data_IF_882887130356
#
_entry.id   IF_882887130356
#
_cell.length_a   1.000
_cell.length_b   1.000
_cell.length_c   1.000
_cell.angle_alpha   90.00
_cell.angle_beta   90.00
_cell.angle_gamma   90.00
#
_symmetry.space_group_name_H-M   'P 1'
#
loop_
_entity.id
_entity.type
_entity.pdbx_description
1 polymer ?
#
# COMPACT_ATOMS: atom_id res chain seq x y z
N UNK A 1 24.64 -72.19 21.59
CA UNK A 1 25.62 -70.67 21.71
C UNK A 1 25.34 -70.16 20.86
N UNK A 2 24.96 -68.44 21.03
CA UNK A 2 24.22 -67.54 20.62
C UNK A 2 23.99 -67.16 19.13
N UNK A 3 23.37 -67.13 18.13
CA UNK A 3 22.68 -66.37 16.83
C UNK A 3 22.22 -65.07 17.15
N UNK A 4 22.85 -64.11 16.81
CA UNK A 4 22.37 -62.75 16.70
C UNK A 4 21.26 -62.71 15.78
N UNK A 5 20.53 -61.79 16.18
CA UNK A 5 19.23 -61.45 15.27
C UNK A 5 19.69 -60.30 14.28
N UNK A 6 19.47 -60.79 13.01
CA UNK A 6 19.55 -59.48 11.93
C UNK A 6 18.57 -58.04 12.30
N UNK A 7 18.98 -56.87 12.55
CA UNK A 7 18.26 -55.67 12.17
C UNK A 7 17.44 -55.49 10.97
N UNK A 8 16.28 -54.88 10.86
CA UNK A 8 15.27 -54.45 10.26
C UNK A 8 16.15 -53.39 8.73
N UNK A 9 15.65 -53.81 7.69
CA UNK A 9 16.17 -52.39 6.86
C UNK A 9 15.50 -51.24 7.15
N UNK A 10 16.62 -49.58 7.22
CA UNK A 10 16.04 -48.76 6.99
C UNK A 10 15.01 -47.97 5.69
N UNK A 11 14.12 -47.87 6.13
CA UNK A 11 13.31 -47.36 4.60
C UNK A 11 14.08 -45.93 4.21
N UNK A 12 13.92 -45.93 2.86
CA UNK A 12 14.23 -45.03 2.15
C UNK A 12 14.15 -43.95 2.79
N UNK A 13 15.03 -42.26 2.05
CA UNK A 13 14.72 -41.37 2.60
C UNK A 13 12.76 -40.76 1.43
N UNK A 14 12.33 -40.24 2.01
CA UNK A 14 11.36 -39.79 0.93
C UNK A 14 11.43 -38.50 0.47
N UNK A 15 11.35 -38.75 -0.82
CA UNK A 15 11.75 -37.98 -1.81
C UNK A 15 10.97 -36.76 -2.04
N UNK A 16 11.25 -35.80 -1.19
CA UNK A 16 10.48 -34.43 -1.03
C UNK A 16 10.16 -34.00 -2.53
N UNK A 17 8.96 -34.16 -3.18
CA UNK A 17 8.69 -33.67 -4.30
C UNK A 17 8.50 -32.26 -4.45
N UNK A 18 9.36 -31.46 -4.98
CA UNK A 18 9.64 -30.23 -5.37
C UNK A 18 8.45 -30.23 -6.22
N UNK A 19 7.79 -28.72 -6.05
CA UNK A 19 6.41 -28.32 -6.97
C UNK A 19 7.17 -28.19 -8.78
N UNK A 20 6.32 -29.11 -9.35
CA UNK A 20 6.90 -28.75 -10.60
C UNK A 20 6.12 -27.48 -11.24
N UNK A 21 6.94 -26.18 -12.09
CA UNK A 21 6.84 -25.20 -12.30
C UNK A 21 5.40 -24.52 -12.82
N UNK A 22 5.12 -25.91 -13.75
CA UNK A 22 3.67 -25.46 -14.53
C UNK A 22 2.49 -25.59 -13.37
N UNK A 23 2.23 -26.28 -12.54
CA UNK A 23 1.38 -25.97 -11.38
C UNK A 23 1.21 -24.15 -10.52
N UNK A 24 2.09 -23.84 -10.83
CA UNK A 24 2.36 -22.76 -10.08
C UNK A 24 1.82 -21.28 -11.16
N UNK A 25 2.13 -21.47 -12.39
CA UNK A 25 2.06 -20.82 -13.51
C UNK A 25 0.63 -20.69 -13.65
N UNK A 26 -0.37 -21.58 -13.69
CA UNK A 26 -1.47 -22.39 -13.59
C UNK A 26 -2.59 -22.02 -12.95
N UNK A 27 -1.89 -21.97 -11.87
CA UNK A 27 -2.60 -21.21 -10.68
C UNK A 27 -2.55 -19.67 -10.56
N UNK A 28 -1.42 -19.40 -11.36
CA UNK A 28 -1.08 -17.47 -11.55
C UNK A 28 -2.26 -17.01 -12.42
N UNK A 29 -2.01 -18.06 -13.41
CA UNK A 29 -3.64 -17.36 -14.04
C UNK A 29 -4.59 -17.64 -13.99
N UNK A 30 -5.19 -18.56 -13.14
CA UNK A 30 -6.79 -18.39 -12.71
C UNK A 30 -6.61 -17.78 -11.55
N UNK A 31 -5.66 -17.23 -10.46
CA UNK A 31 -5.71 -15.64 -9.97
C UNK A 31 -6.12 -14.55 -10.59
N UNK A 32 -5.38 -14.66 -11.48
CA UNK A 32 -5.40 -13.13 -12.27
C UNK A 32 -6.99 -12.91 -13.07
N UNK A 33 -7.43 -14.12 -13.45
CA UNK A 33 -8.51 -14.29 -14.01
C UNK A 33 -9.74 -13.96 -13.19
N UNK A 34 -9.29 -14.73 -11.66
CA UNK A 34 -10.45 -14.81 -10.78
C UNK A 34 -10.34 -12.78 -10.59
N UNK A 35 -9.47 -12.26 -10.54
CA UNK A 35 -9.13 -10.87 -10.10
C UNK A 35 -10.23 -10.20 -10.72
N UNK A 36 -9.46 -10.39 -12.24
CA UNK A 36 -10.53 -9.32 -13.36
C UNK A 36 -11.95 -9.26 -13.39
N UNK A 37 -12.38 -10.64 -12.83
CA UNK A 37 -13.73 -10.71 -12.76
C UNK A 37 -14.32 -9.94 -11.58
N UNK A 38 -13.58 -10.78 -10.47
CA UNK A 38 -14.08 -9.81 -8.90
C UNK A 38 -13.73 -7.86 -9.55
N UNK A 39 -12.69 -7.61 -10.20
CA UNK A 39 -13.04 -6.18 -10.45
C UNK A 39 -14.64 -5.52 -11.08
N UNK A 40 -14.62 -6.16 -12.47
CA UNK A 40 -15.91 -5.95 -12.59
C UNK A 40 -17.27 -6.21 -12.03
N UNK A 41 -17.29 -7.14 -11.32
CA UNK A 41 -18.67 -6.91 -9.78
C UNK A 41 -18.43 -6.00 -8.70
N UNK A 42 -17.25 -5.42 -8.68
CA UNK A 42 -17.18 -4.44 -7.84
C UNK A 42 -17.41 -3.28 -8.38
N UNK A 43 -16.84 -3.16 -9.31
CA UNK A 43 -17.50 -2.03 -10.23
C UNK A 43 -18.53 -1.58 -10.38
N UNK A 44 -19.22 -2.59 -10.76
CA UNK A 44 -20.34 -2.85 -11.46
C UNK A 44 -21.93 -2.24 -10.08
N UNK A 45 -21.06 -2.40 -8.76
CA UNK A 45 -22.08 -2.25 -7.13
C UNK A 45 -21.44 -0.77 -6.87
N UNK A 46 -19.90 -0.54 -7.30
CA UNK A 46 -20.10 0.80 -7.02
C UNK A 46 -21.04 1.70 -8.01
N UNK A 47 -20.68 1.53 -9.51
CA UNK A 47 -21.39 2.25 -10.26
C UNK A 47 -22.88 2.16 -10.01
N UNK A 48 -23.70 1.04 -9.35
CA UNK A 48 -25.02 1.00 -8.74
C UNK A 48 -25.01 2.14 -8.16
N UNK A 49 -24.32 1.66 -6.54
CA UNK A 49 -24.49 2.37 -5.54
C UNK A 49 -24.74 4.33 -6.20
N UNK A 50 -23.97 4.39 -6.78
CA UNK A 50 -23.73 6.45 -7.42
C UNK A 50 -24.91 6.68 -8.74
N UNK A 51 -25.49 5.67 -9.06
CA UNK A 51 -26.20 6.04 -9.83
C UNK A 51 -27.65 6.85 -9.39
N UNK A 52 -28.45 6.50 -7.87
CA UNK A 52 -29.25 6.88 -7.24
C UNK A 52 -30.27 6.85 -7.90
N UNK A 53 -30.67 5.42 -8.57
CA UNK A 53 -31.93 4.89 -9.37
C UNK A 53 -32.39 3.84 -8.90
N UNK A 54 -33.25 3.55 -7.93
CA UNK A 54 -33.73 2.02 -7.36
C UNK A 54 -33.00 0.90 -6.58
N UNK A 55 -31.89 1.29 -6.65
CA UNK A 55 -30.60 0.01 -6.31
C UNK A 55 -30.43 -0.39 -4.63
N UNK A 56 -29.95 -0.78 -4.43
CA UNK A 56 -29.84 -1.31 -3.28
C UNK A 56 -28.18 0.01 -2.53
N UNK A 57 -28.51 1.32 -1.19
CA UNK A 57 -27.54 1.90 -1.40
C UNK A 57 -27.06 0.86 -0.46
N UNK A 58 -25.86 1.45 -0.66
CA UNK A 58 -25.08 0.67 1.09
C UNK A 58 -24.57 1.35 1.83
N UNK A 59 -24.70 0.99 2.67
CA UNK A 59 -24.14 1.60 3.98
C UNK A 59 -22.57 1.89 4.49
N UNK A 60 -22.30 3.08 5.00
CA UNK A 60 -20.93 3.46 4.54
C UNK A 60 -19.69 2.41 5.07
N UNK A 61 -20.18 1.29 6.14
CA UNK A 61 -18.99 0.52 6.44
C UNK A 61 -19.00 -0.73 4.95
N UNK A 62 -20.22 -0.52 4.33
CA UNK A 62 -20.22 -1.42 3.15
C UNK A 62 -19.17 -1.11 1.98
N UNK A 63 -19.80 0.02 1.64
CA UNK A 63 -19.02 1.44 0.94
C UNK A 63 -17.86 1.08 1.21
N UNK A 64 -17.08 1.50 2.19
CA UNK A 64 -15.91 1.58 2.44
C UNK A 64 -15.30 -0.08 2.33
N UNK A 65 -15.63 -0.83 2.91
CA UNK A 65 -15.14 -2.35 2.42
C UNK A 65 -14.95 -2.78 0.92
N UNK A 66 -16.13 -2.16 0.15
CA UNK A 66 -16.25 -2.47 -1.52
C UNK A 66 -15.37 -1.59 -2.03
N UNK A 67 -15.49 -0.13 -1.91
CA UNK A 67 -14.09 0.72 -1.91
C UNK A 67 -12.58 0.32 -1.82
N UNK A 68 -11.99 -0.18 -0.57
CA UNK A 68 -11.29 -1.00 -0.20
C UNK A 68 -10.79 -2.63 -1.21
N UNK A 69 -12.07 -3.60 -1.29
CA UNK A 69 -11.59 -4.25 -2.21
C UNK A 69 -11.12 -4.15 -3.72
N UNK A 70 -11.99 -2.95 -3.90
CA UNK A 70 -11.74 -2.76 -5.38
C UNK A 70 -9.88 -1.99 -5.57
N UNK A 71 -9.37 -1.38 -4.31
CA UNK A 71 -8.08 -1.28 -4.46
C UNK A 71 -7.81 -2.17 -4.61
N UNK A 72 -7.52 -3.33 -3.49
CA UNK A 72 -6.92 -4.60 -3.51
C UNK A 72 -6.56 -5.10 -4.64
N UNK A 73 -7.90 -5.02 -5.91
CA UNK A 73 -7.99 -5.80 -6.87
C UNK A 73 -7.04 -5.20 -8.17
N UNK A 74 -6.92 -4.14 -7.91
CA UNK A 74 -6.10 -2.81 -8.67
C UNK A 74 -4.69 -3.24 -8.07
N UNK A 75 -4.04 -3.24 -7.03
CA UNK A 75 -2.69 -3.50 -6.28
C UNK A 75 -2.38 -5.09 -7.12
N UNK A 76 -3.39 -6.33 -6.93
CA UNK A 76 -2.87 -7.00 -7.19
C UNK A 76 -3.40 -7.30 -8.71
N UNK A 77 -4.08 -6.69 -10.16
CA UNK A 77 -3.50 -6.92 -10.60
C UNK A 77 -1.48 -6.29 -11.60
N UNK A 78 -1.63 -4.85 -11.20
CA UNK A 78 -0.95 -4.63 -10.90
C UNK A 78 0.41 -5.08 -10.58
N UNK A 79 0.61 -5.67 -9.80
CA UNK A 79 1.77 -7.07 -8.92
C UNK A 79 1.99 -8.07 -9.86
N UNK A 80 0.71 -8.37 -10.51
CA UNK A 80 0.70 -9.62 -11.82
C UNK A 80 1.42 -8.80 -13.10
N UNK A 81 1.38 -8.15 -13.44
CA UNK A 81 1.57 -7.24 -14.54
C UNK A 81 0.35 -7.44 -15.65
N UNK A 82 -0.94 -7.44 -15.17
CA UNK A 82 -2.45 -7.73 -15.72
C UNK A 82 -2.81 -6.31 -15.76
N UNK A 83 -3.30 -6.27 -17.01
CA UNK A 83 -4.18 -5.11 -17.17
C UNK A 83 -5.50 -5.31 -17.63
N UNK A 84 -6.62 -5.02 -16.20
CA UNK A 84 -7.83 -5.76 -16.43
C UNK A 84 -8.88 -4.77 -17.31
N UNK A 85 -9.54 -5.65 -17.94
CA UNK A 85 -10.68 -5.10 -18.89
C UNK A 85 -11.35 -3.82 -18.57
N UNK A 86 -11.44 -3.71 -17.31
CA UNK A 86 -12.25 -2.42 -16.26
C UNK A 86 -11.26 -1.49 -16.00
N UNK A 87 -10.13 -1.63 -16.78
CA UNK A 87 -8.97 -0.56 -16.34
C UNK A 87 -9.28 0.88 -17.03
N UNK A 88 -10.05 1.42 -18.04
CA UNK A 88 -10.56 2.50 -18.03
C UNK A 88 -11.61 3.26 -17.86
N UNK A 89 -12.44 2.12 -17.03
CA UNK A 89 -13.58 2.58 -15.86
C UNK A 89 -13.28 2.99 -15.06
N UNK A 90 -12.12 2.74 -14.33
CA UNK A 90 -11.43 3.10 -12.70
C UNK A 90 -11.77 4.72 -13.12
N UNK A 91 -11.06 5.40 -13.36
CA UNK A 91 -10.90 6.75 -13.08
C UNK A 91 -12.17 7.28 -12.65
N UNK A 92 -13.27 6.83 -13.74
CA UNK A 92 -14.78 7.23 -13.50
C UNK A 92 -15.02 7.08 -12.24
N UNK A 93 -15.17 5.86 -11.78
CA UNK A 93 -15.40 5.13 -10.51
C UNK A 93 -14.46 5.72 -9.34
N UNK A 94 -13.28 6.09 -9.41
CA UNK A 94 -12.42 6.71 -8.33
C UNK A 94 -12.73 8.04 -8.34
N UNK A 95 -13.40 8.82 -9.52
CA UNK A 95 -13.89 9.96 -9.17
C UNK A 95 -15.42 10.29 -8.34
N UNK A 96 -16.43 9.59 -8.46
CA UNK A 96 -17.26 9.06 -7.90
C UNK A 96 -17.02 8.94 -6.63
N UNK A 97 -16.01 8.02 -6.34
CA UNK A 97 -15.95 7.54 -4.42
C UNK A 97 -14.99 8.50 -4.46
N UNK A 98 -14.16 9.66 -4.57
CA UNK A 98 -13.81 10.55 -4.19
C UNK A 98 -15.08 12.26 -3.80
N UNK A 99 -15.66 11.98 -4.40
CA UNK A 99 -16.62 13.15 -4.71
C UNK A 99 -17.70 12.58 -3.09
N UNK A 100 -17.64 11.84 -2.92
CA UNK A 100 -19.00 10.69 -1.54
C UNK A 100 -17.53 10.84 -0.40
N UNK A 101 -16.56 10.55 -0.82
CA UNK A 101 -15.50 10.37 0.01
C UNK A 101 -14.55 11.29 1.31
N UNK A 102 -15.91 12.96 1.02
CA UNK A 102 -15.35 13.96 1.57
C UNK A 102 -15.81 13.77 3.09
N UNK A 103 -16.60 12.26 3.28
CA UNK A 103 -16.76 11.90 4.64
C UNK A 103 -15.64 11.68 5.38
N UNK A 104 -15.09 11.62 6.79
CA UNK A 104 -14.12 11.25 7.56
C UNK A 104 -14.31 9.37 7.84
N UNK A 105 -15.46 8.86 7.56
CA UNK A 105 -15.38 7.08 7.40
C UNK A 105 -14.88 6.65 6.25
N UNK A 106 -14.41 7.14 5.11
CA UNK A 106 -14.43 6.74 4.01
C UNK A 106 -13.04 6.88 3.76
N UNK A 107 -12.89 8.26 4.47
CA UNK A 107 -11.23 8.92 3.98
C UNK A 107 -10.27 7.83 3.87
N UNK A 108 -10.06 6.89 4.56
CA UNK A 108 -8.98 5.59 4.82
C UNK A 108 -9.09 5.06 3.28
N UNK A 109 -10.34 4.67 3.01
CA UNK A 109 -10.28 3.40 1.66
C UNK A 109 -10.08 3.72 0.51
N UNK A 110 -10.66 5.70 0.41
CA UNK A 110 -10.60 6.29 -0.26
C UNK A 110 -9.07 6.38 -1.01
N UNK A 111 -8.24 6.98 -0.04
CA UNK A 111 -6.84 6.89 0.09
C UNK A 111 -6.16 5.87 -0.48
N UNK A 112 -6.37 4.66 0.02
CA UNK A 112 -5.48 3.36 -0.46
C UNK A 112 -6.31 3.35 -2.01
N UNK A 113 -6.53 3.83 -2.26
CA UNK A 113 -7.70 3.49 -4.07
C UNK A 113 -6.89 4.08 -4.56
N UNK A 114 -6.47 5.86 -4.11
CA UNK A 114 -6.04 6.59 -4.49
C UNK A 114 -4.42 6.12 -5.20
N UNK A 115 -4.28 5.85 -4.35
CA UNK A 115 -2.49 5.42 -4.19
C UNK A 115 -2.70 4.11 -5.31
N UNK A 116 -3.34 3.37 -5.51
CA UNK A 116 -3.67 2.23 -6.19
C UNK A 116 -3.59 2.66 -7.34
N UNK A 117 -4.71 3.77 -8.04
CA UNK A 117 -4.82 3.89 -9.02
C UNK A 117 -3.41 5.06 -9.53
N UNK A 118 -2.48 5.72 -8.38
CA UNK A 118 -1.38 6.38 -8.67
C UNK A 118 -0.49 5.92 -9.17
N UNK A 119 -0.25 4.38 -8.47
CA UNK A 119 0.47 3.42 -9.27
C UNK A 119 0.10 2.77 -10.74
N UNK A 120 -0.93 2.81 -10.81
CA UNK A 120 -2.00 2.25 -12.36
C UNK A 120 -1.26 3.37 -13.16
N UNK A 121 -1.10 4.77 -12.74
CA UNK A 121 -0.71 5.80 -13.77
C UNK A 121 0.66 5.74 -14.35
N UNK A 122 1.33 5.22 -13.51
CA UNK A 122 2.58 4.88 -13.49
C UNK A 122 2.90 3.69 -14.80
N UNK A 123 2.26 2.90 -14.80
CA UNK A 123 2.35 1.76 -15.68
C UNK A 123 1.04 2.17 -17.08
N UNK A 124 0.70 3.28 -16.97
CA UNK A 124 -0.20 3.79 -17.97
C UNK A 124 -1.47 2.86 -18.41
N UNK A 125 -2.18 2.38 -17.55
CA UNK A 125 -3.62 1.92 -17.37
C UNK A 125 -4.63 3.06 -17.97
N UNK A 126 -3.60 4.74 -17.99
CA UNK A 126 -5.13 5.69 -17.95
C UNK A 126 -4.69 6.57 -19.04
N UNK A 127 -5.51 7.19 -19.47
CA UNK A 127 -5.07 8.38 -19.86
C UNK A 127 -4.52 9.42 -19.47
N UNK A 128 -3.31 9.76 -20.22
CA UNK A 128 -2.95 11.39 -19.61
C UNK A 128 -3.52 12.27 -18.66
N UNK A 129 -4.60 12.66 -19.32
CA UNK A 129 -5.63 13.63 -18.50
C UNK A 129 -6.40 13.27 -17.27
N UNK A 130 -6.27 11.20 -17.34
CA UNK A 130 -7.30 10.86 -16.09
C UNK A 130 -6.09 10.92 -15.15
N UNK A 131 -4.98 10.90 -15.56
CA UNK A 131 -3.70 10.80 -14.44
C UNK A 131 -3.46 12.00 -13.65
N UNK A 132 -3.16 13.15 -14.73
CA UNK A 132 -3.28 14.43 -14.00
C UNK A 132 -4.23 14.65 -12.99
N UNK A 133 -5.94 14.08 -13.35
CA UNK A 133 -6.46 14.64 -12.61
C UNK A 133 -6.62 13.70 -10.88
N UNK A 134 -6.07 12.52 -11.41
CA UNK A 134 -5.97 11.31 -10.06
C UNK A 134 -4.63 11.97 -9.13
N UNK A 135 -4.01 12.60 -9.84
CA UNK A 135 -2.79 13.39 -8.53
C UNK A 135 -3.19 14.42 -8.23
N UNK A 136 -3.84 15.18 -8.90
CA UNK A 136 -4.39 16.49 -8.53
C UNK A 136 -5.30 15.95 -7.11
N UNK A 137 -5.94 15.42 -7.73
CA UNK A 137 -7.20 14.47 -5.94
C UNK A 137 -6.24 14.10 -5.00
N UNK A 138 -5.17 13.28 -5.39
CA UNK A 138 -4.50 12.64 -4.51
C UNK A 138 -3.62 13.37 -3.40
N UNK A 139 -3.24 14.77 -4.26
CA UNK A 139 -2.59 15.90 -3.45
C UNK A 139 -3.50 16.94 -2.46
N UNK A 140 -4.67 16.90 -3.15
CA UNK A 140 -5.84 17.58 -2.19
C UNK A 140 -6.19 16.87 -1.00
N UNK A 141 -6.15 15.53 -0.96
CA UNK A 141 -7.00 14.24 -0.02
C UNK A 141 -5.15 14.13 1.14
N UNK A 142 -4.19 13.95 0.73
CA UNK A 142 -2.97 13.93 1.33
C UNK A 142 -3.23 14.87 2.44
N UNK A 143 -2.99 16.70 2.29
CA UNK A 143 -3.40 17.23 3.26
C UNK A 143 -4.21 16.85 4.45
N UNK A 144 -4.89 16.29 3.96
CA UNK A 144 -6.23 15.97 5.34
C UNK A 144 -5.16 14.67 6.20
N UNK A 145 -4.22 13.83 5.87
CA UNK A 145 -3.46 12.72 6.45
C UNK A 145 -2.60 13.28 6.88
N UNK A 146 -1.66 14.00 6.10
CA UNK A 146 -0.49 14.09 6.66
C UNK A 146 -0.91 15.79 6.92
N UNK A 147 -0.24 15.48 8.44
CA UNK A 147 0.35 16.93 9.15
C UNK A 147 1.28 17.86 7.83
N UNK A 148 1.01 19.16 7.53
CA UNK A 148 1.93 20.18 6.88
C UNK A 148 3.23 19.51 7.54
N UNK A 149 4.48 19.15 6.66
CA UNK A 149 5.65 19.29 7.30
C UNK A 149 5.91 20.61 8.05
N UNK A 150 5.26 20.60 9.24
CA UNK A 150 6.04 21.87 9.84
C UNK A 150 7.79 21.97 9.70
N UNK A 151 8.25 22.07 8.79
CA UNK A 151 9.54 22.61 9.29
C UNK A 151 10.07 23.02 10.61
N UNK A 152 10.35 21.65 11.47
CA UNK A 152 10.98 22.07 12.77
C UNK A 152 11.69 23.45 13.37
N UNK A 153 11.31 24.62 13.48
CA UNK A 153 12.33 25.58 13.32
C UNK A 153 13.19 25.53 13.94
N UNK A 154 13.62 24.44 14.43
CA UNK A 154 15.13 23.76 14.99
C UNK A 154 15.09 21.99 14.70
N UNK A 155 16.08 21.43 14.63
CA UNK A 155 16.52 19.98 14.45
C UNK A 155 16.16 19.68 16.03
N UNK A 156 16.70 20.23 16.84
CA UNK A 156 16.46 20.23 18.50
C UNK A 156 15.40 19.83 18.66
N UNK A 157 14.34 20.28 18.01
CA UNK A 157 12.74 20.11 18.12
C UNK A 157 12.58 18.87 17.97
N UNK A 158 12.59 18.10 17.11
CA UNK A 158 12.50 16.58 16.35
C UNK A 158 12.38 15.13 17.72
N UNK A 159 14.10 15.75 17.35
CA UNK A 159 14.86 14.98 18.66
C UNK A 159 14.61 15.37 20.10
N UNK A 160 13.64 16.39 20.30
CA UNK A 160 12.82 16.11 21.69
C UNK A 160 11.69 15.67 21.97
N UNK A 161 11.00 15.61 20.71
CA UNK A 161 9.66 14.97 20.72
C UNK A 161 10.23 13.53 20.25
N UNK A 162 11.11 13.27 19.72
CA UNK A 162 11.18 11.68 19.72
C UNK A 162 11.81 10.66 21.09
N UNK A 163 12.74 11.53 21.29
CA UNK A 163 12.79 11.52 23.18
C UNK A 163 11.83 11.31 23.92
N UNK A 164 11.03 12.09 23.91
CA UNK A 164 9.87 11.98 24.77
C UNK A 164 8.47 11.30 24.57
N UNK A 165 8.32 10.92 23.10
CA UNK A 165 7.49 9.74 22.30
C UNK A 165 7.90 8.50 22.46
N UNK A 166 9.15 8.18 22.51
CA UNK A 166 9.81 6.75 22.11
C UNK A 166 9.59 5.94 23.54
N UNK A 167 9.95 6.58 24.70
CA UNK A 167 9.76 5.83 25.83
C UNK A 167 8.77 5.61 26.42
N UNK A 168 7.91 5.99 25.77
CA UNK A 168 6.25 6.34 26.08
C UNK A 168 5.49 4.87 25.50
N UNK A 169 5.85 4.94 24.03
CA UNK A 169 5.05 4.36 23.26
C UNK A 169 5.89 2.67 22.66
N UNK A 170 6.92 2.45 23.25
CA UNK A 170 8.12 1.46 22.72
C UNK A 170 9.50 1.49 23.15
N UNK A 171 9.01 0.91 24.79
CA UNK A 171 9.62 0.96 25.58
C UNK A 171 11.41 0.67 25.76
N UNK A 172 11.10 -0.72 24.81
CA UNK A 172 12.40 -1.67 24.42
C UNK A 172 12.80 -1.45 23.23
N UNK A 173 12.60 -0.28 22.84
CA UNK A 173 13.07 -0.14 21.56
C UNK A 173 14.31 0.94 21.65
N UNK A 174 15.76 0.22 21.83
CA UNK A 174 16.67 0.64 21.95
C UNK A 174 17.31 1.78 21.04
N UNK A 175 17.16 3.42 20.96
CA UNK A 175 16.72 4.07 19.87
C UNK A 175 18.37 5.50 20.43
N UNK A 176 19.41 4.90 21.15
CA UNK A 176 20.49 5.29 22.18
C UNK A 176 21.21 5.77 20.12
N UNK A 177 21.40 4.47 19.78
CA UNK A 177 22.49 4.82 18.47
C UNK A 177 22.09 5.68 17.33
N UNK A 178 20.80 5.47 17.08
CA UNK A 178 19.66 6.12 15.55
C UNK A 178 20.28 8.31 16.45
N UNK A 179 19.88 8.33 17.81
CA UNK A 179 19.82 9.72 18.23
C UNK A 179 21.21 10.35 17.87
N UNK A 180 22.21 9.50 18.67
CA UNK A 180 24.08 9.72 18.23
C UNK A 180 24.19 9.68 17.25
N UNK A 181 23.49 9.09 16.31
CA UNK A 181 24.15 8.98 14.85
C UNK A 181 23.23 10.32 14.19
N UNK A 182 22.18 10.89 14.49
CA UNK A 182 21.49 12.23 13.78
C UNK A 182 22.26 13.69 14.47
N UNK A 183 22.26 13.64 15.96
CA UNK A 183 23.37 14.42 16.36
C UNK A 183 24.70 14.63 15.43
N UNK A 184 25.45 13.42 15.24
CA UNK A 184 26.87 13.53 14.65
C UNK A 184 27.18 14.54 13.34
N UNK A 185 25.52 13.35 12.90
CA UNK A 185 25.37 14.44 11.08
C UNK A 185 25.57 15.95 10.81
N UNK A 186 25.09 16.34 12.07
CA UNK A 186 25.12 17.75 11.82
C UNK A 186 26.02 18.43 12.32
N UNK A 187 26.99 18.03 13.70
CA UNK A 187 28.25 18.76 13.80
C UNK A 187 29.20 18.72 12.80
N UNK A 188 29.36 17.72 11.90
CA UNK A 188 30.09 18.02 10.02
C UNK A 188 29.56 18.71 9.43
N UNK A 189 28.91 19.87 9.83
CA UNK A 189 28.46 20.64 8.82
C UNK A 189 28.47 22.16 9.06
N UNK A 190 28.88 22.49 10.23
CA UNK A 190 29.15 24.08 10.91
C UNK A 190 30.29 24.39 9.91
N UNK A 191 30.13 25.59 8.83
CA UNK A 191 31.22 25.90 8.11
C UNK A 191 32.10 26.95 9.37
N UNK A 192 33.50 26.37 9.00
CA UNK A 192 34.60 27.20 9.89
C UNK A 192 33.99 28.83 9.54
N UNK A 193 34.26 29.62 10.29
CA UNK A 193 34.63 31.13 10.13
C UNK A 193 35.87 31.47 9.53
N UNK A 194 36.38 31.32 7.95
CA UNK A 194 37.29 31.87 7.65
C UNK A 194 37.46 33.25 7.58
N UNK A 195 37.97 33.65 8.99
CA UNK A 195 38.61 35.47 8.76
C UNK A 195 38.45 36.48 7.46
N UNK A 196 37.85 37.38 7.78
CA UNK A 196 38.01 38.69 7.12
C UNK A 196 39.00 39.56 7.33
N UNK A 197 40.39 39.20 7.09
CA UNK A 197 41.45 40.44 6.62
C UNK A 197 41.73 40.86 5.11
N UNK A 198 41.51 41.98 5.26
CA UNK A 198 42.31 42.32 3.97
C UNK A 198 41.52 43.87 3.05
#
# INVERSE_FOLDING_TARGET
>A
MASAAPLPPTPPPSQQQQPQPQGKEQQQQMAVAMNARRLVMIGDRLRTHFRGGGGTVLEPPDLAHLVYAFARGIDFALSSGDVPTVASEIPSILKKVYLVGKDQFLQSSVMVLMISCKNACSEKWFQPTDCTEILRMANELSGKFCTPVSQPDNDSTVIQIISTIMPRYYPQLKFERLVTSLEAKWDGMVPSPVWMEG
#
